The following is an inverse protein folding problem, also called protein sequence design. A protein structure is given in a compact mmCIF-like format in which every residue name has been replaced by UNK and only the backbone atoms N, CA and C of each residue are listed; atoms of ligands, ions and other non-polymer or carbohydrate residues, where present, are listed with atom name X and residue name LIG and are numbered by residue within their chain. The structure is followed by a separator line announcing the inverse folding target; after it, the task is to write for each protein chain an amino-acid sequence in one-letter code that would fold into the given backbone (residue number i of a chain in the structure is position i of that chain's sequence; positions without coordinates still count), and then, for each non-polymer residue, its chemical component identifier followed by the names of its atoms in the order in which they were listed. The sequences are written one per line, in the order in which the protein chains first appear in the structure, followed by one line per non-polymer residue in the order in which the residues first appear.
data_IF_849446253864
#
_entry.id   IF_849446253864
#
_cell.length_a   1.000
_cell.length_b   1.000
_cell.length_c   1.000
_cell.angle_alpha   90.00
_cell.angle_beta   90.00
_cell.angle_gamma   90.00
#
_symmetry.space_group_name_H-M   'P 1'
#
loop_
_entity.id
_entity.type
_entity.pdbx_description
1 polymer ?
#
# COMPACT_ATOMS: atom_id res chain seq x y z
N UNK A 1 -16.29 28.02 12.82
CA UNK A 1 -15.13 27.14 12.20
C UNK A 1 -16.20 26.08 11.37
N UNK A 2 -16.03 25.79 10.49
CA UNK A 2 -17.07 25.11 9.15
C UNK A 2 -16.67 23.95 9.26
N UNK A 3 -18.03 22.79 9.56
CA UNK A 3 -17.77 21.64 9.70
C UNK A 3 -18.19 20.92 8.89
N UNK A 4 -17.56 19.67 7.88
CA UNK A 4 -17.62 19.08 7.10
C UNK A 4 -18.09 17.98 7.40
N UNK A 5 -19.01 17.13 6.89
CA UNK A 5 -19.48 15.89 6.87
C UNK A 5 -18.98 15.30 5.00
N UNK A 6 -18.32 14.00 5.07
CA UNK A 6 -18.40 13.42 3.70
C UNK A 6 -19.62 13.52 3.24
N UNK A 7 -19.65 13.90 1.61
CA UNK A 7 -20.96 13.68 1.27
C UNK A 7 -21.07 12.29 0.30
N UNK A 8 -19.97 11.63 0.41
CA UNK A 8 -19.81 9.88 -0.13
C UNK A 8 -20.84 9.25 0.18
N UNK A 9 -21.56 8.09 -0.61
CA UNK A 9 -22.79 7.48 -0.27
C UNK A 9 -21.85 6.61 0.99
N UNK A 10 -22.47 6.05 2.26
CA UNK A 10 -21.61 5.04 3.21
C UNK A 10 -20.76 5.71 3.88
N UNK A 11 -19.98 6.94 3.85
CA UNK A 11 -18.83 7.44 4.47
C UNK A 11 -19.42 8.13 5.86
N UNK A 12 -18.80 7.46 6.76
CA UNK A 12 -18.96 8.18 8.08
C UNK A 12 -18.34 9.16 8.66
N UNK A 13 -17.18 9.89 7.82
CA UNK A 13 -16.09 10.66 7.99
C UNK A 13 -16.31 12.26 8.18
N UNK A 14 -16.28 12.82 9.22
CA UNK A 14 -16.30 13.76 9.98
C UNK A 14 -15.30 14.90 10.21
N UNK A 15 -15.31 16.24 10.28
CA UNK A 15 -14.53 16.77 10.35
C UNK A 15 -14.51 17.25 12.01
N UNK A 16 -16.15 17.21 12.80
CA UNK A 16 -15.63 17.23 14.08
C UNK A 16 -15.43 15.45 15.08
N UNK A 17 -14.79 14.93 14.29
CA UNK A 17 -14.26 13.58 14.61
C UNK A 17 -12.60 14.04 14.97
N UNK A 18 -12.01 14.93 13.81
CA UNK A 18 -10.43 14.85 13.93
C UNK A 18 -9.83 14.81 14.84
N UNK A 19 -10.09 15.62 15.89
CA UNK A 19 -9.81 15.98 17.39
C UNK A 19 -9.55 14.33 18.47
N UNK A 20 -10.33 13.64 17.87
CA UNK A 20 -10.27 12.11 18.16
C UNK A 20 -10.19 11.34 17.64
N UNK A 21 -9.21 10.74 17.10
CA UNK A 21 -8.78 9.79 16.10
C UNK A 21 -8.62 8.37 16.80
N UNK A 22 -8.65 8.12 17.66
CA UNK A 22 -8.55 7.09 18.90
C UNK A 22 -9.21 6.14 18.81
N UNK A 23 -10.99 7.41 18.97
CA UNK A 23 -12.09 6.86 19.13
C UNK A 23 -12.43 6.64 17.52
N UNK A 24 -11.74 7.01 16.76
CA UNK A 24 -12.54 6.88 15.22
C UNK A 24 -11.49 6.49 14.38
N UNK A 25 -11.12 5.10 14.33
CA UNK A 25 -9.99 4.66 13.24
C UNK A 25 -10.28 5.04 11.77
N UNK A 26 -11.76 4.91 11.59
CA UNK A 26 -11.87 5.54 10.35
C UNK A 26 -11.51 6.73 9.29
N UNK A 27 -11.04 7.44 10.58
CA UNK A 27 -10.61 9.23 10.47
C UNK A 27 -9.03 9.35 9.78
N UNK A 28 -8.30 7.85 10.46
CA UNK A 28 -7.01 7.74 9.94
C UNK A 28 -7.14 6.83 8.56
N UNK A 29 -6.28 7.30 7.62
CA UNK A 29 -5.61 6.76 6.42
C UNK A 29 -4.27 6.85 6.21
N UNK A 30 -3.43 5.74 6.44
CA UNK A 30 -2.22 5.58 6.19
C UNK A 30 -1.07 6.12 7.02
N UNK A 31 -1.68 6.46 8.67
CA UNK A 31 -0.90 6.83 9.70
C UNK A 31 -1.62 8.55 9.61
N UNK A 32 -2.50 9.03 8.29
CA UNK A 32 -2.88 10.31 8.43
C UNK A 32 -4.11 10.74 8.96
N UNK A 33 -4.00 11.60 9.61
CA UNK A 33 -5.45 12.27 10.02
C UNK A 33 -6.30 12.68 8.50
N UNK A 34 -7.70 12.00 8.45
CA UNK A 34 -8.19 12.39 6.67
C UNK A 34 -8.75 14.06 6.49
N UNK A 35 -8.88 14.54 5.39
CA UNK A 35 -8.81 15.86 5.67
C UNK A 35 -10.19 15.97 4.74
N UNK A 36 -10.88 17.16 4.10
CA UNK A 36 -11.87 17.75 3.77
C UNK A 36 -11.17 18.13 2.25
N UNK A 37 -11.88 18.11 1.05
CA UNK A 37 -12.43 18.84 -0.23
C UNK A 37 -13.37 18.85 -0.65
N UNK A 38 -13.48 20.25 -0.33
CA UNK A 38 -14.95 21.19 -0.85
C UNK A 38 -15.07 20.91 -2.49
N UNK A 39 -16.89 20.90 -2.79
CA UNK A 39 -16.74 20.62 -4.20
C UNK A 39 -16.23 21.41 -5.05
N UNK A 40 -15.84 21.28 -6.51
CA UNK A 40 -14.87 22.23 -7.52
C UNK A 40 -16.58 23.30 -7.44
N UNK A 41 -16.19 24.48 -7.66
CA UNK A 41 -16.87 25.93 -8.00
C UNK A 41 -17.86 25.57 -9.01
N UNK A 42 -18.95 26.01 -8.97
CA UNK A 42 -20.31 25.65 -10.40
C UNK A 42 -19.60 26.66 -10.80
N UNK A 43 -18.82 28.14 -10.74
CA UNK A 43 -19.02 29.06 -11.34
C UNK A 43 -17.48 28.92 -12.73
N UNK A 44 -16.01 28.44 -11.74
CA UNK A 44 -15.11 28.33 -12.31
C UNK A 44 -14.78 27.35 -12.67
N UNK A 45 -15.19 26.34 -12.46
CA UNK A 45 -14.65 24.77 -13.21
C UNK A 45 -16.20 23.98 -12.86
N UNK A 46 -17.08 24.47 -13.42
CA UNK A 46 -18.51 23.95 -13.94
C UNK A 46 -18.05 22.56 -14.63
N UNK A 47 -17.45 21.90 -15.16
CA UNK A 47 -17.07 20.19 -15.76
C UNK A 47 -16.58 19.75 -14.89
N UNK A 48 -15.60 20.21 -13.98
CA UNK A 48 -14.87 19.19 -12.59
C UNK A 48 -15.94 18.79 -11.63
N UNK A 49 -16.88 20.13 -11.37
CA UNK A 49 -17.99 20.06 -10.55
C UNK A 49 -18.79 18.75 -11.60
N UNK A 50 -18.98 18.49 -12.06
CA UNK A 50 -20.41 17.83 -13.07
C UNK A 50 -19.43 16.17 -12.84
N UNK A 51 -18.58 16.25 -12.70
CA UNK A 51 -17.21 15.05 -13.12
C UNK A 51 -17.29 14.77 -11.29
N UNK A 52 -17.14 15.47 -10.31
CA UNK A 52 -17.32 14.80 -9.34
C UNK A 52 -18.62 14.60 -8.56
N UNK A 53 -19.97 15.48 -9.14
CA UNK A 53 -21.21 14.51 -8.99
C UNK A 53 -21.58 13.46 -9.29
N UNK A 54 -21.00 13.10 -10.86
CA UNK A 54 -21.27 11.36 -11.51
C UNK A 54 -20.59 10.74 -10.32
N UNK A 55 -19.29 10.93 -10.28
CA UNK A 55 -19.12 9.94 -9.27
C UNK A 55 -19.45 9.71 -7.71
N UNK A 56 -20.06 10.77 -7.46
CA UNK A 56 -21.02 10.48 -6.19
C UNK A 56 -22.25 9.61 -6.20
N UNK A 57 -22.87 9.60 -7.48
CA UNK A 57 -23.90 8.42 -7.68
C UNK A 57 -25.02 8.66 -6.62
N UNK A 58 -25.24 9.49 -5.76
CA UNK A 58 -26.17 9.98 -4.94
C UNK A 58 -27.48 10.70 -5.75
N UNK A 59 -28.31 9.42 -5.80
CA UNK A 59 -29.84 9.65 -6.54
C UNK A 59 -30.63 10.92 -6.03
N UNK A 60 -31.11 11.58 -6.56
CA UNK A 60 -31.88 13.31 -6.26
C UNK A 60 -31.06 14.03 -5.92
N UNK A 61 -29.44 13.95 -5.93
CA UNK A 61 -28.59 14.66 -5.38
C UNK A 61 -28.16 15.91 -6.22
N UNK A 62 -28.18 16.90 -5.69
CA UNK A 62 -28.38 18.46 -6.57
C UNK A 62 -27.78 19.36 -5.47
N UNK A 63 -26.67 19.72 -5.65
CA UNK A 63 -26.16 20.18 -4.09
C UNK A 63 -26.10 21.50 -4.92
N UNK A 64 -26.32 22.90 -3.87
CA UNK A 64 -26.74 24.15 -4.84
C UNK A 64 -24.84 24.46 -5.22
N UNK A 65 -25.11 25.02 -6.09
CA UNK A 65 -23.98 25.91 -6.61
C UNK A 65 -23.28 26.54 -5.84
N UNK A 66 -23.44 27.23 -4.89
CA UNK A 66 -22.83 28.00 -3.89
C UNK A 66 -22.75 28.00 -2.64
N UNK A 67 -23.59 26.49 -2.50
CA UNK A 67 -22.88 25.47 -1.49
C UNK A 67 -21.75 25.15 -0.81
N UNK A 68 -21.09 25.93 0.02
CA UNK A 68 -19.56 25.60 0.19
C UNK A 68 -19.29 24.46 1.18
N UNK A 69 -20.37 24.00 1.99
CA UNK A 69 -20.17 22.76 3.22
C UNK A 69 -20.34 21.27 2.93
N UNK A 70 -20.59 21.26 0.90
CA UNK A 70 -20.60 20.03 0.68
C UNK A 70 -18.82 19.34 0.28
N UNK A 71 -18.38 18.26 1.16
CA UNK A 71 -17.07 17.75 0.34
C UNK A 71 -17.06 16.58 0.86
N UNK A 72 -15.92 15.73 0.27
CA UNK A 72 -15.46 14.56 0.20
C UNK A 72 -14.10 14.57 1.40
N UNK A 73 -14.16 13.35 1.83
CA UNK A 73 -12.69 13.02 2.45
C UNK A 73 -11.83 12.33 1.52
N UNK A 74 -10.57 12.91 2.36
CA UNK A 74 -9.63 11.99 1.60
C UNK A 74 -9.43 10.72 0.99
N UNK A 75 -9.91 10.38 1.49
CA UNK A 75 -10.03 8.78 1.30
C UNK A 75 -10.88 8.48 -0.02
N UNK A 76 -11.44 9.20 -0.74
CA UNK A 76 -12.03 9.16 -2.08
C UNK A 76 -11.11 9.53 -2.96
N UNK A 77 -10.01 9.90 -2.76
CA UNK A 77 -9.02 10.04 -4.14
C UNK A 77 -7.61 9.53 -3.39
N UNK A 78 -6.81 8.82 -4.56
CA UNK A 78 -6.04 8.08 -4.54
C UNK A 78 -4.67 8.70 -4.11
N UNK A 79 -4.96 9.81 -4.37
CA UNK A 79 -3.45 10.26 -3.38
C UNK A 79 -3.67 11.25 -2.40
N UNK A 80 -5.25 11.35 -1.10
CA UNK A 80 -5.42 11.73 -0.86
C UNK A 80 -6.05 12.99 -1.17
N UNK A 81 -5.47 13.59 -2.25
CA UNK A 81 -5.98 14.85 -2.74
C UNK A 81 -6.14 15.15 -3.93
N UNK A 82 -6.87 15.90 -4.95
CA UNK A 82 -6.94 15.96 -6.36
C UNK A 82 -5.12 16.29 -6.91
N UNK A 83 -4.70 15.76 -7.65
CA UNK A 83 -3.93 15.78 -8.64
C UNK A 83 -4.25 16.39 -10.24
N UNK A 84 -3.16 16.33 -10.87
CA UNK A 84 -2.90 16.72 -12.62
C UNK A 84 -3.56 15.77 -13.31
N UNK A 85 -3.17 14.31 -12.34
CA UNK A 85 -3.61 12.80 -13.46
C UNK A 85 -4.91 12.54 -12.60
N UNK A 86 -4.81 12.91 -11.66
CA UNK A 86 -6.18 12.52 -10.66
C UNK A 86 -6.83 13.47 -9.85
N UNK A 87 -7.81 14.51 -11.16
CA UNK A 87 -8.33 15.55 -10.49
C UNK A 87 -10.10 14.96 -9.98
N UNK A 88 -10.04 13.93 -10.33
CA UNK A 88 -11.56 13.58 -10.00
C UNK A 88 -11.98 12.25 -8.67
N UNK A 89 -12.08 12.32 -7.56
CA UNK A 89 -12.75 11.17 -6.67
C UNK A 89 -12.88 9.77 -7.34
N UNK A 90 -12.61 8.74 -7.23
CA UNK A 90 -12.46 7.63 -7.56
C UNK A 90 -12.84 6.74 -6.74
N UNK A 91 -12.47 6.37 -5.50
CA UNK A 91 -12.51 5.46 -4.49
C UNK A 91 -13.80 5.48 -3.85
N UNK A 92 -14.58 4.73 -4.03
CA UNK A 92 -15.84 4.76 -3.67
C UNK A 92 -16.28 2.65 -3.50
N UNK A 93 -17.29 2.80 -2.37
CA UNK A 93 -17.66 1.50 -1.94
C UNK A 93 -18.03 0.83 -3.15
N UNK A 94 -19.22 1.39 -3.96
CA UNK A 94 -19.26 0.78 -5.24
C UNK A 94 -18.47 0.39 -6.84
N UNK A 95 -17.34 1.05 -6.41
CA UNK A 95 -16.04 1.07 -7.28
C UNK A 95 -15.13 -0.17 -6.44
N UNK A 96 -15.49 -0.37 -5.63
CA UNK A 96 -14.69 -1.59 -5.16
C UNK A 96 -15.16 -3.14 -5.89
N UNK A 97 -16.45 -3.05 -6.70
CA UNK A 97 -16.76 -4.23 -7.14
C UNK A 97 -16.59 -4.59 -8.89
N UNK A 98 -15.78 -3.60 -9.38
CA UNK A 98 -15.60 -3.98 -10.72
C UNK A 98 -14.51 -5.06 -10.94
N UNK A 99 -14.43 -5.92 -9.73
CA UNK A 99 -13.91 -7.16 -10.45
C UNK A 99 -15.52 -7.70 -11.56
N UNK A 100 -15.69 -7.31 -12.40
CA UNK A 100 -15.96 -8.45 -13.79
C UNK A 100 -17.38 -9.20 -13.16
N UNK A 101 -18.46 -8.04 -12.91
CA UNK A 101 -20.20 -8.71 -13.54
C UNK A 101 -20.21 -7.81 -14.34
N UNK A 102 -20.46 -8.39 -15.99
CA UNK A 102 -20.71 -7.46 -16.63
C UNK A 102 -22.41 -7.22 -16.36
N UNK A 103 -22.92 -6.44 -16.65
CA UNK A 103 -24.38 -5.94 -16.60
C UNK A 103 -24.99 -6.50 -17.72
N UNK A 104 -26.35 -7.31 -18.13
CA UNK A 104 -27.22 -7.83 -18.42
C UNK A 104 -28.34 -6.52 -18.32
N UNK A 105 -27.93 -5.06 -19.06
CA UNK A 105 -28.65 -4.79 -19.83
C UNK A 105 -28.96 -4.50 -20.99
N UNK A 106 -30.03 -5.09 -21.69
CA UNK A 106 -30.19 -4.68 -23.27
C UNK A 106 -30.03 -3.39 -24.42
N UNK A 107 -29.50 -2.60 -23.56
CA UNK A 107 -29.35 -1.38 -24.20
C UNK A 107 -28.04 -0.43 -23.94
N UNK A 108 -27.02 -1.21 -24.94
CA UNK A 108 -25.94 0.09 -24.96
C UNK A 108 -25.31 -0.03 -26.45
N UNK A 109 -25.69 0.52 -27.35
CA UNK A 109 -25.45 0.75 -28.94
C UNK A 109 -23.82 0.77 -28.34
N UNK A 110 -22.53 -0.16 -29.10
CA UNK A 110 -21.34 -0.24 -29.07
C UNK A 110 -20.71 1.19 -29.57
N UNK A 111 -19.55 2.24 -28.87
CA UNK A 111 -19.05 2.94 -29.72
C UNK A 111 -17.77 2.21 -29.10
N UNK A 112 -16.62 2.20 -30.24
CA UNK A 112 -15.66 1.39 -29.90
C UNK A 112 -14.77 2.30 -29.15
N UNK A 113 -14.47 1.63 -28.04
CA UNK A 113 -13.39 1.88 -27.06
C UNK A 113 -11.85 1.51 -27.40
N UNK A 114 -11.17 1.62 -28.53
CA UNK A 114 -9.95 1.08 -28.79
C UNK A 114 -9.11 2.44 -28.18
N UNK A 115 -8.54 2.37 -27.35
CA UNK A 115 -6.64 3.44 -27.22
C UNK A 115 -7.00 3.61 -25.64
N UNK A 116 -7.25 3.48 -24.42
CA UNK A 116 -6.98 3.55 -23.66
C UNK A 116 -6.43 2.06 -22.16
N UNK A 117 -6.08 1.30 -23.00
CA UNK A 117 -6.03 0.29 -21.97
C UNK A 117 -4.19 -0.15 -21.47
N UNK A 118 -3.56 0.38 -22.76
CA UNK A 118 -2.13 0.49 -22.24
C UNK A 118 -1.55 1.16 -21.61
N UNK A 119 -1.34 1.29 -20.50
CA UNK A 119 -0.25 2.41 -19.31
C UNK A 119 -0.31 2.42 -17.94
N UNK A 120 -1.86 1.21 -17.30
CA UNK A 120 -1.84 2.12 -15.67
C UNK A 120 -1.64 0.35 -15.33
N UNK A 121 -0.70 -0.59 -15.53
CA UNK A 121 -0.62 -1.80 -14.82
C UNK A 121 1.21 -1.85 -13.86
N UNK A 122 1.31 -0.80 -13.18
CA UNK A 122 2.68 -0.63 -12.25
C UNK A 122 2.48 0.48 -10.94
N UNK A 123 1.00 -0.32 -10.31
CA UNK A 123 1.34 0.26 -8.84
C UNK A 123 0.18 -0.56 -8.06
N UNK A 124 1.06 -0.90 -7.56
CA UNK A 124 0.14 -2.30 -6.43
C UNK A 124 -0.81 -0.64 -5.13
N UNK A 125 -1.49 -1.45 -4.46
CA UNK A 125 -0.96 -1.83 -2.95
C UNK A 125 -2.43 -2.35 -2.96
N UNK A 126 -2.52 -3.64 -1.94
CA UNK A 126 -2.94 -4.90 -1.33
C UNK A 126 -3.72 -4.06 -0.10
N UNK A 127 -5.00 -4.24 -0.29
CA UNK A 127 -5.76 -4.12 1.46
C UNK A 127 -5.42 -5.15 2.07
N UNK A 128 -5.03 -5.33 3.60
CA UNK A 128 -5.22 -6.17 4.46
C UNK A 128 -6.85 -6.57 4.90
N UNK A 129 -7.49 -7.06 4.38
CA UNK A 129 -8.72 -7.43 4.78
C UNK A 129 -9.31 -8.67 4.34
N UNK A 130 -8.32 -9.83 4.76
CA UNK A 130 -9.53 -11.06 4.50
C UNK A 130 -7.98 -12.38 5.13
N UNK A 131 -7.63 -12.65 6.52
CA UNK A 131 -7.59 -13.69 6.60
C UNK A 131 -8.22 -14.19 7.91
N UNK A 132 -8.78 -15.57 7.88
CA UNK A 132 -8.84 -16.33 8.75
C UNK A 132 -8.65 -16.13 9.80
N UNK A 133 -9.80 -16.11 11.63
CA UNK A 133 -9.95 -15.88 12.61
C UNK A 133 -8.84 -16.95 13.30
N UNK A 134 -7.81 -17.03 13.34
CA UNK A 134 -6.64 -18.16 13.92
C UNK A 134 -6.93 -17.73 15.74
N UNK A 135 -6.92 -18.43 16.62
CA UNK A 135 -7.12 -18.12 17.96
C UNK A 135 -5.60 -16.94 18.44
N UNK A 136 -5.44 -16.32 18.48
CA UNK A 136 -4.59 -15.33 19.47
C UNK A 136 -3.93 -16.31 20.49
N UNK A 137 -2.58 -16.62 20.75
CA UNK A 137 -1.62 -16.71 21.80
C UNK A 137 -1.31 -15.21 22.29
N UNK A 138 -1.68 -14.88 23.15
CA UNK A 138 -0.92 -13.63 23.65
C UNK A 138 0.39 -13.78 23.98
N UNK A 139 1.47 -12.85 22.94
CA UNK A 139 2.54 -13.14 23.37
C UNK A 139 2.30 -11.54 23.99
N UNK A 140 2.99 -11.44 24.92
CA UNK A 140 3.38 -10.32 25.94
C UNK A 140 4.45 -9.03 24.65
N UNK A 141 3.88 -7.86 24.46
CA UNK A 141 4.79 -7.45 23.90
C UNK A 141 5.35 -6.22 25.26
N UNK A 142 6.20 -6.51 25.37
CA UNK A 142 6.88 -4.93 26.63
C UNK A 142 6.82 -3.92 26.01
N UNK A 143 6.05 -2.68 26.77
CA UNK A 143 6.18 -1.39 26.32
C UNK A 143 7.70 -1.03 26.06
N UNK A 144 7.75 -0.81 24.87
CA UNK A 144 9.06 0.09 24.43
C UNK A 144 8.92 1.55 25.22
N UNK A 145 9.81 1.91 25.91
CA UNK A 145 9.36 3.45 26.25
C UNK A 145 10.35 4.13 25.26
N UNK A 146 8.95 4.93 24.96
CA UNK A 146 9.44 6.11 24.38
C UNK A 146 10.30 7.33 24.84
N UNK A 147 11.51 6.59 24.64
CA UNK A 147 12.84 7.39 24.98
C UNK A 147 12.89 9.29 24.09
N UNK A 148 12.24 9.80 24.75
CA UNK A 148 12.20 11.15 24.18
C UNK A 148 13.33 11.60 24.07
N UNK A 149 13.71 12.38 22.52
CA UNK A 149 14.91 12.27 22.10
C UNK A 149 15.77 13.17 22.68
N UNK A 150 16.52 12.50 23.42
CA UNK A 150 17.85 13.04 24.22
C UNK A 150 18.32 14.22 23.11
N UNK A 151 18.51 15.29 23.12
CA UNK A 151 18.86 16.32 22.44
C UNK A 151 20.42 15.62 21.88
N UNK A 152 20.60 15.76 20.71
CA UNK A 152 21.97 15.98 20.60
C UNK A 152 23.01 16.40 21.53
N UNK A 153 24.09 15.77 22.18
CA UNK A 153 24.89 16.72 23.13
C UNK A 153 25.42 17.99 22.12
N UNK A 154 25.17 18.54 22.47
CA UNK A 154 25.90 20.03 21.74
C UNK A 154 27.56 19.53 21.91
N UNK A 155 28.56 19.95 20.70
CA UNK A 155 29.88 19.33 20.83
C UNK A 155 30.33 20.35 21.79
N UNK A 156 30.11 21.01 22.70
CA UNK A 156 31.13 21.92 23.35
C UNK A 156 31.62 20.85 24.32
N UNK A 157 32.58 20.67 23.67
CA UNK A 157 33.91 20.08 24.62
C UNK A 157 34.12 21.49 25.57
N UNK A 158 33.45 21.64 26.29
CA UNK A 158 34.08 22.17 27.64
C UNK A 158 34.69 20.98 28.23
N UNK A 159 36.26 20.93 28.24
CA UNK A 159 37.12 20.54 28.82
C UNK A 159 37.39 22.30 29.96
N UNK A 160 36.37 22.79 30.32
CA UNK A 160 36.32 23.83 31.49
C UNK A 160 36.83 22.50 32.82
N UNK A 161 38.05 22.75 32.40
CA UNK A 161 38.96 22.68 34.05
C UNK A 161 38.45 24.16 34.44
N UNK A 162 37.50 24.47 34.64
CA UNK A 162 36.83 26.07 35.84
C UNK A 162 37.03 25.61 37.11
N UNK A 163 38.39 25.77 37.38
CA UNK A 163 39.36 25.74 38.51
C UNK A 163 39.19 27.56 38.74
N UNK A 164 37.86 27.78 38.57
CA UNK A 164 37.55 28.95 39.33
C UNK A 164 37.87 29.10 40.57
N UNK A 165 38.40 28.08 41.61
CA UNK A 165 38.58 28.14 42.85
C UNK A 165 38.98 29.45 43.73
N UNK A 166 38.21 30.01 44.28
CA UNK A 166 38.36 30.72 45.19
C UNK A 166 39.21 30.26 45.59
N UNK A 167 40.16 31.15 46.16
CA UNK A 167 42.09 31.36 46.62
C UNK A 167 42.03 30.34 47.84
N UNK A 168 40.53 30.06 49.23
CA UNK A 168 41.11 30.08 50.32
C UNK A 168 40.24 28.21 50.32
N UNK A 169 40.18 27.70 49.39
CA UNK A 169 39.45 25.48 49.91
C UNK A 169 40.88 25.12 50.06
N UNK A 170 41.14 24.56 50.89
CA UNK A 170 42.19 24.01 51.28
C UNK A 170 42.64 22.79 50.37
N UNK A 171 43.85 22.23 50.13
CA UNK A 171 44.34 21.13 49.30
C UNK A 171 43.74 19.89 49.29
N UNK A 172 43.10 19.41 50.56
CA UNK A 172 42.34 18.40 51.16
C UNK A 172 40.62 18.32 50.45
N UNK A 173 40.04 19.60 50.34
CA UNK A 173 38.58 19.29 49.75
C UNK A 173 38.92 19.56 48.32
N UNK A 174 39.71 20.15 47.48
CA UNK A 174 39.92 19.55 46.27
C UNK A 174 40.24 18.17 45.90
N UNK A 175 40.93 17.49 46.61
CA UNK A 175 40.95 16.12 46.42
C UNK A 175 40.23 15.13 46.26
N UNK A 176 39.18 15.41 47.78
CA UNK A 176 37.69 15.02 47.86
C UNK A 176 36.78 15.08 46.68
N UNK A 177 36.73 16.72 46.32
CA UNK A 177 35.76 16.79 44.96
C UNK A 177 36.25 15.93 43.47
N UNK A 178 37.60 15.59 43.57
CA UNK A 178 38.40 15.01 42.10
C UNK A 178 37.91 13.55 42.78
N UNK A 179 38.05 12.77 43.29
CA UNK A 179 37.51 11.87 43.77
C UNK A 179 35.96 11.61 43.97
N UNK A 180 35.02 12.18 44.30
CA UNK A 180 33.61 12.42 43.78
C UNK A 180 33.24 12.24 42.09
N UNK A 181 34.02 13.30 41.81
CA UNK A 181 33.81 13.57 40.06
C UNK A 181 34.35 12.32 39.62
N UNK A 182 35.22 11.39 39.69
CA UNK A 182 35.86 10.43 39.11
C UNK A 182 35.01 9.24 39.16
N UNK A 183 34.67 8.97 40.34
CA UNK A 183 33.84 7.99 40.76
C UNK A 183 32.37 8.28 39.82
N UNK A 184 32.18 9.56 39.80
CA UNK A 184 30.97 10.04 38.85
C UNK A 184 31.29 9.72 37.22
N UNK A 185 32.20 10.19 36.82
CA UNK A 185 32.59 9.62 35.54
C UNK A 185 32.60 8.13 35.33
N UNK A 186 33.67 7.40 36.32
CA UNK A 186 33.13 6.01 36.16
C UNK A 186 32.15 5.47 35.87
N UNK A 187 30.79 5.72 36.73
CA UNK A 187 29.51 5.28 36.76
C UNK A 187 28.97 5.46 35.61
N UNK A 188 28.93 6.90 35.22
CA UNK A 188 28.56 7.27 33.65
C UNK A 188 29.14 6.34 32.55
N UNK A 189 30.60 6.27 32.66
CA UNK A 189 31.51 5.14 31.80
C UNK A 189 30.98 3.99 31.76
N UNK A 190 30.05 3.18 32.60
CA UNK A 190 29.62 1.93 32.67
C UNK A 190 28.31 1.84 32.26
N UNK A 191 27.43 3.20 32.46
CA UNK A 191 26.27 2.59 32.11
C UNK A 191 26.35 2.98 30.24
N UNK A 192 26.99 4.34 29.93
CA UNK A 192 27.06 4.15 28.52
C UNK A 192 27.92 2.78 27.44
N UNK A 193 29.15 2.25 28.56
CA UNK A 193 29.35 0.49 28.02
C UNK A 193 28.02 -0.05 28.35
N UNK A 194 27.27 -0.10 29.15
CA UNK A 194 26.01 -1.31 29.09
C UNK A 194 24.82 -0.72 27.73
N UNK A 195 24.81 0.68 27.77
CA UNK A 195 23.50 0.84 26.28
C UNK A 195 24.36 0.27 25.06
N UNK A 196 25.73 1.06 24.71
CA UNK A 196 26.02 0.80 23.54
C UNK A 196 26.26 -0.90 23.33
N UNK A 197 26.19 -1.68 24.34
CA UNK A 197 26.41 -3.48 24.17
C UNK A 197 24.76 -3.83 24.40
N UNK A 198 23.69 -3.34 24.73
CA UNK A 198 22.82 -3.35 24.23
C UNK A 198 22.27 -2.95 23.08
N UNK A 199 22.96 -1.85 22.17
CA UNK A 199 22.23 -1.21 21.27
C UNK A 199 22.63 -2.41 19.98
N UNK A 200 24.22 -2.53 20.30
CA UNK A 200 24.67 -3.33 19.41
C UNK A 200 24.10 -4.89 19.56
N UNK A 201 23.46 -5.60 20.53
CA UNK A 201 22.75 -6.92 20.44
C UNK A 201 21.43 -6.35 19.19
N UNK A 202 20.93 -5.21 20.06
CA UNK A 202 19.42 -4.77 19.08
C UNK A 202 19.95 -4.55 17.53
N UNK A 203 21.18 -4.36 17.20
CA UNK A 203 21.58 -3.99 15.92
C UNK A 203 21.56 -5.35 14.79
N UNK A 204 22.12 -6.34 15.90
CA UNK A 204 22.85 -7.65 15.59
C UNK A 204 21.41 -8.35 14.71
N UNK A 205 20.21 -8.56 16.28
CA UNK A 205 18.61 -8.54 15.79
C UNK A 205 17.88 -8.12 14.91
N UNK A 206 18.30 -7.17 14.60
CA UNK A 206 17.07 -6.36 13.25
C UNK A 206 18.19 -6.97 12.15
N UNK A 207 19.43 -6.69 12.22
CA UNK A 207 20.22 -7.17 11.07
C UNK A 207 19.65 -8.72 10.32
N UNK A 208 19.37 -9.71 11.60
CA UNK A 208 18.74 -10.95 10.89
C UNK A 208 17.05 -10.67 10.27
N UNK A 209 16.37 -9.81 11.22
CA UNK A 209 15.36 -9.76 10.75
C UNK A 209 15.10 -9.46 9.27
N UNK A 210 15.74 -8.24 9.10
CA UNK A 210 15.96 -7.63 7.61
C UNK A 210 16.34 -8.40 6.36
N UNK A 211 17.33 -9.42 6.97
CA UNK A 211 17.98 -10.64 6.14
C UNK A 211 16.87 -11.70 5.50
N UNK A 212 15.84 -11.94 6.32
CA UNK A 212 14.89 -12.83 6.80
C UNK A 212 13.82 -12.40 5.69
N UNK A 213 13.17 -11.31 6.12
CA UNK A 213 12.36 -10.21 5.22
C UNK A 213 12.56 -10.29 3.89
N UNK A 214 13.87 -9.85 3.21
CA UNK A 214 14.72 -9.68 1.97
C UNK A 214 14.52 -10.69 1.16
N UNK A 215 14.94 -12.34 1.87
CA UNK A 215 14.73 -13.22 1.14
C UNK A 215 13.15 -13.68 0.83
N UNK A 216 12.47 -13.76 2.20
CA UNK A 216 11.27 -13.67 1.48
C UNK A 216 10.16 -13.04 0.45
N UNK A 217 10.62 -11.74 0.31
CA UNK A 217 10.55 -10.38 -0.86
C UNK A 217 10.81 -11.26 -1.97
N UNK A 218 12.26 -11.88 -1.75
CA UNK A 218 13.03 -12.23 -3.10
C UNK A 218 11.99 -13.05 -3.59
N UNK A 219 11.62 -14.27 -3.01
CA UNK A 219 10.78 -15.58 -3.42
C UNK A 219 9.77 -15.12 -4.17
N UNK A 220 8.88 -13.91 -3.03
CA UNK A 220 7.52 -13.89 -3.44
C UNK A 220 8.10 -12.49 -4.70
N UNK A 221 8.95 -12.25 -5.14
CA UNK A 221 8.90 -11.32 -6.40
C UNK A 221 9.43 -12.48 -7.72
N UNK A 222 10.29 -13.67 -7.41
CA UNK A 222 10.38 -14.70 -8.38
C UNK A 222 8.77 -15.17 -8.77
N UNK A 223 8.10 -15.64 -7.33
CA UNK A 223 6.49 -15.93 -7.93
C UNK A 223 5.83 -14.66 -8.92
N UNK A 224 5.68 -13.54 -8.56
CA UNK A 224 5.07 -12.46 -9.04
C UNK A 224 5.86 -12.68 -10.67
N UNK A 225 7.59 -12.71 -10.99
CA UNK A 225 7.72 -12.06 -12.38
C UNK A 225 7.58 -12.98 -13.04
N UNK A 226 6.79 -14.29 -12.62
CA UNK A 226 5.70 -15.21 -13.80
C UNK A 226 4.45 -15.12 -13.66
N UNK A 227 3.80 -14.14 -13.57
CA UNK A 227 2.55 -13.89 -13.73
C UNK A 227 1.79 -14.62 -14.47
N UNK A 228 2.42 -14.98 -15.73
CA UNK A 228 1.74 -15.39 -16.87
C UNK A 228 1.33 -17.14 -16.56
N UNK A 229 2.45 -17.84 -15.86
CA UNK A 229 2.32 -19.02 -15.39
C UNK A 229 1.04 -19.11 -13.92
N UNK A 230 1.70 -17.99 -13.38
CA UNK A 230 0.32 -18.11 -12.15
C UNK A 230 -1.00 -17.88 -12.43
N UNK A 231 -1.20 -16.87 -13.44
CA UNK A 231 -2.36 -16.64 -13.72
C UNK A 231 -3.05 -18.13 -14.76
N UNK A 232 -2.15 -18.45 -15.55
CA UNK A 232 -2.36 -19.88 -15.98
C UNK A 232 -3.16 -21.04 -15.03
N UNK A 233 -1.86 -21.24 -14.30
CA UNK A 233 -2.34 -21.60 -12.86
C UNK A 233 -3.76 -21.74 -12.33
N UNK A 234 -3.93 -20.66 -11.87
CA UNK A 234 -5.27 -20.55 -11.48
C UNK A 234 -6.09 -20.68 -12.36
N UNK A 235 -6.08 -20.19 -13.53
CA UNK A 235 -7.11 -20.59 -14.43
C UNK A 235 -7.42 -22.16 -14.63
N UNK A 236 -6.39 -23.14 -15.02
CA UNK A 236 -6.69 -24.43 -14.66
C UNK A 236 -7.04 -24.54 -13.19
N UNK A 237 -6.70 -24.10 -12.53
CA UNK A 237 -7.28 -24.67 -10.89
C UNK A 237 -8.72 -24.20 -10.76
N UNK A 238 -9.10 -23.35 -11.65
CA UNK A 238 -10.82 -22.46 -11.04
C UNK A 238 -11.48 -23.67 -12.25
N UNK A 239 -10.96 -23.63 -13.61
CA UNK A 239 -11.62 -24.72 -14.63
C UNK A 239 -11.84 -26.33 -14.38
N UNK A 240 -10.85 -26.82 -13.14
CA UNK A 240 -10.72 -27.97 -12.96
C UNK A 240 -10.91 -28.50 -11.75
N UNK A 241 -11.75 -27.31 -10.38
CA UNK A 241 -12.40 -27.13 -9.17
C UNK A 241 -13.43 -28.38 -9.38
N UNK A 242 -14.25 -28.89 -10.55
CA UNK A 242 -15.38 -29.98 -10.66
C UNK A 242 -15.82 -29.87 -12.19
N UNK A 243 -16.64 -30.95 -12.25
CA UNK A 243 -16.77 -31.26 -13.76
C UNK A 243 -18.00 -30.63 -14.34
N UNK A 244 -18.36 -29.96 -13.34
CA UNK A 244 -19.64 -29.17 -13.95
C UNK A 244 -19.11 -27.64 -14.10
N UNK A 245 -17.83 -27.68 -13.67
CA UNK A 245 -17.14 -26.04 -14.36
C UNK A 245 -16.40 -26.33 -15.64
N UNK A 246 -15.92 -27.53 -15.95
CA UNK A 246 -15.15 -28.45 -17.22
C UNK A 246 -16.50 -28.23 -18.19
N UNK A 247 -17.32 -28.61 -17.68
CA UNK A 247 -18.71 -28.68 -18.49
C UNK A 247 -19.48 -26.91 -19.09
N UNK A 248 -19.23 -26.82 -17.93
CA UNK A 248 -20.02 -24.96 -18.34
C UNK A 248 -18.99 -24.19 -18.89
N UNK A 249 -17.42 -23.99 -19.12
CA UNK A 249 -16.47 -23.68 -19.67
C UNK A 249 -16.40 -24.30 -20.89
N UNK A 250 -16.23 -25.74 -20.99
CA UNK A 250 -15.23 -25.61 -22.28
C UNK A 250 -16.10 -26.92 -22.61
N UNK A 251 -17.78 -27.10 -22.21
CA UNK A 251 -18.85 -28.06 -22.54
C UNK A 251 -18.29 -29.32 -22.91
N UNK A 252 -17.15 -29.84 -22.00
CA UNK A 252 -17.07 -31.06 -21.93
C UNK A 252 -17.86 -31.98 -20.93
N UNK A 253 -17.66 -33.25 -20.74
CA UNK A 253 -18.63 -34.13 -20.11
C UNK A 253 -18.02 -33.88 -18.51
N UNK A 254 -16.29 -33.82 -18.18
CA UNK A 254 -15.87 -34.21 -17.01
C UNK A 254 -14.40 -33.72 -17.31
N UNK A 255 -13.95 -33.69 -15.86
CA UNK A 255 -12.36 -33.54 -15.89
C UNK A 255 -11.36 -34.65 -16.94
N UNK A 256 -12.01 -35.64 -16.14
CA UNK A 256 -11.38 -36.71 -17.25
C UNK A 256 -11.55 -36.70 -18.36
N UNK A 257 -12.32 -36.44 -19.44
CA UNK A 257 -12.53 -36.10 -20.43
C UNK A 257 -11.65 -35.05 -20.90
N UNK A 258 -11.32 -33.94 -20.13
CA UNK A 258 -10.99 -32.48 -20.90
C UNK A 258 -9.24 -33.28 -20.67
N UNK A 259 -8.80 -33.78 -19.75
CA UNK A 259 -7.47 -34.64 -19.62
C UNK A 259 -7.00 -36.00 -20.24
N UNK A 260 -8.31 -36.61 -20.81
CA UNK A 260 -7.95 -37.40 -22.00
C UNK A 260 -7.55 -37.07 -22.98
N UNK A 261 -8.66 -35.66 -23.52
CA UNK A 261 -8.04 -35.07 -24.98
C UNK A 261 -6.71 -34.28 -24.50
N UNK A 262 -6.39 -34.12 -23.91
CA UNK A 262 -4.95 -33.24 -24.02
C UNK A 262 -3.84 -34.71 -23.84
N UNK A 263 -4.07 -35.64 -23.34
CA UNK A 263 -3.45 -36.65 -23.46
C UNK A 263 -3.19 -37.84 -24.80
N UNK A 264 -4.44 -37.42 -25.34
CA UNK A 264 -4.30 -37.65 -26.74
C UNK A 264 -3.96 -36.63 -27.50
N UNK A 265 -4.21 -35.56 -27.56
CA UNK A 265 -2.82 -34.69 -28.25
C UNK A 265 -1.45 -34.25 -27.83
N UNK A 266 -1.41 -34.77 -26.59
CA UNK A 266 0.29 -34.96 -26.22
C UNK A 266 1.06 -35.56 -27.17
N UNK A 267 0.53 -36.72 -27.29
CA UNK A 267 1.01 -37.46 -28.60
C UNK A 267 1.09 -37.33 -29.95
N UNK A 268 0.36 -36.60 -30.11
CA UNK A 268 0.43 -35.50 -31.70
C UNK A 268 1.03 -34.33 -31.83
N UNK A 269 1.10 -33.20 -30.84
CA UNK A 269 1.53 -31.73 -30.51
C UNK A 269 2.57 -31.98 -31.00
N UNK A 270 3.55 -32.80 -30.35
CA UNK A 270 5.46 -32.99 -31.14
C UNK A 270 5.73 -33.05 -32.74
N UNK A 271 4.25 -33.22 -33.33
CA UNK A 271 4.39 -33.64 -34.86
C UNK A 271 3.36 -31.98 -35.57
N UNK A 272 3.20 -30.96 -34.64
CA UNK A 272 2.39 -30.35 -35.02
C UNK A 272 2.97 -29.05 -35.41
N UNK A 273 2.84 -28.45 -36.59
CA UNK A 273 3.64 -27.48 -37.45
C UNK A 273 3.83 -26.21 -36.22
N UNK A 274 2.56 -25.89 -36.40
CA UNK A 274 2.11 -24.21 -35.20
C UNK A 274 2.17 -24.22 -33.52
N UNK A 275 2.36 -25.66 -33.34
CA UNK A 275 2.20 -25.83 -31.94
C UNK A 275 3.36 -25.54 -31.03
N UNK A 276 4.67 -25.93 -31.67
CA UNK A 276 6.03 -25.34 -31.03
C UNK A 276 6.73 -23.89 -30.66
N UNK A 277 6.19 -23.20 -31.73
CA UNK A 277 6.51 -21.95 -31.66
C UNK A 277 8.31 -22.23 -32.16
N UNK A 278 8.84 -20.62 -31.80
CA UNK A 278 8.70 -19.76 -32.79
C UNK A 278 9.88 -20.32 -34.43
N UNK A 279 9.39 -21.04 -35.18
CA UNK A 279 10.04 -20.74 -36.49
C UNK A 279 9.35 -21.20 -37.87
N UNK A 280 7.92 -20.97 -37.98
CA UNK A 280 7.56 -21.04 -38.94
C UNK A 280 6.96 -19.33 -39.48
N UNK A 281 7.17 -18.73 -38.68
CA UNK A 281 7.68 -17.04 -39.26
C UNK A 281 8.60 -16.62 -40.10
N UNK A 282 9.05 -17.46 -40.71
CA UNK A 282 10.16 -16.64 -42.00
C UNK A 282 9.20 -15.46 -42.35
N UNK A 283 10.35 -14.36 -42.21
CA UNK A 283 9.95 -12.92 -42.31
C UNK A 283 8.51 -12.49 -43.42
N UNK A 284 7.42 -12.01 -43.26
CA UNK A 284 6.55 -11.86 -44.14
C UNK A 284 6.82 -11.46 -45.22
N UNK A 285 7.08 -11.27 -46.49
CA UNK A 285 7.26 -10.98 -47.68
C UNK A 285 7.30 -8.98 -47.95
N UNK A 286 5.89 -8.97 -46.70
CA UNK A 286 5.30 -7.45 -47.05
C UNK A 286 6.54 -6.38 -45.78
N UNK A 287 7.02 -7.40 -45.28
CA UNK A 287 8.28 -6.04 -44.78
C UNK A 287 9.56 -5.83 -46.00
N UNK A 288 9.81 -6.42 -46.55
CA UNK A 288 10.76 -6.33 -47.59
C UNK A 288 10.68 -4.99 -48.34
N UNK A 289 9.07 -4.65 -48.66
CA UNK A 289 9.12 -3.43 -49.83
C UNK A 289 9.28 -1.90 -49.07
N UNK A 290 9.32 -1.84 -48.06
CA UNK A 290 9.48 -0.35 -47.46
C UNK A 290 11.03 0.13 -47.41
N UNK A 291 11.89 -0.75 -47.96
CA UNK A 291 13.22 -0.04 -48.22
C UNK A 291 13.77 0.30 -49.48
N UNK A 292 13.14 1.34 -50.32
CA UNK A 292 13.89 1.51 -51.56
C UNK A 292 13.34 3.24 -51.43
#
# INVERSE_FOLDING_TARGET
MVNFHCIAEGCSNDSRKKHNALKYPDMILNGCIVDFHVLPSAIKNPKLRKLWLSQIRREGFNPDPNCHWHALCSRHFIEGRTTKENAVPTLFDYNIYKTGIPRDTKNSHLRPIEQLILTTQLANIVTVSQLPKVPRQKKYIPDIPVISYIEKPSLDHIYCLSTEVSEDVSIEEKCVLLIENNNTLEQKCQRYETDTNQLRKQVKLLQVELHATKEENKILNEKFNNTDKLLKDKLVEKLTKSDSNVKCFLRLASISMLFGIFKLLEGHASKMKYWMGPDSSDGKRWQVNNKK
#
